data_IF_720950503572
#
_entry.id   IF_720950503572
#
_cell.length_a   1.000
_cell.length_b   1.000
_cell.length_c   1.000
_cell.angle_alpha   90.00
_cell.angle_beta   90.00
_cell.angle_gamma   90.00
#
_symmetry.space_group_name_H-M   'P 1'
#
loop_
_entity.id
_entity.type
_entity.pdbx_description
1 polymer ?
#
# COMPACT_ATOMS: atom_id res chain seq x y z
N UNK A 1 -22.81 -5.03 4.29
CA UNK A 1 -23.09 -5.88 4.43
C UNK A 1 -23.96 -5.78 5.82
N UNK A 2 -24.49 -7.41 5.66
CA UNK A 2 -25.54 -7.63 7.15
C UNK A 2 -24.92 -8.76 8.08
N UNK A 3 -25.20 -8.58 9.08
CA UNK A 3 -24.56 -9.73 10.18
C UNK A 3 -25.46 -10.77 10.24
N UNK A 4 -24.65 -12.01 10.29
CA UNK A 4 -25.36 -13.23 10.24
C UNK A 4 -24.36 -13.78 11.44
N UNK A 5 -25.49 -15.31 11.42
CA UNK A 5 -24.76 -16.09 13.04
C UNK A 5 -23.79 -16.32 12.61
N UNK A 6 -22.71 -16.54 13.80
CA UNK A 6 -21.55 -16.73 13.74
C UNK A 6 -21.27 -17.61 14.89
N UNK A 7 -20.89 -19.14 14.32
CA UNK A 7 -20.39 -20.01 15.35
C UNK A 7 -18.93 -20.04 15.87
N UNK A 8 -18.30 -19.00 15.69
CA UNK A 8 -16.88 -18.95 16.00
C UNK A 8 -16.90 -18.12 17.62
N UNK A 9 -15.78 -18.98 18.30
CA UNK A 9 -15.59 -18.69 19.66
C UNK A 9 -14.93 -17.25 19.75
N UNK A 10 -15.28 -16.69 21.38
CA UNK A 10 -14.77 -15.25 21.13
C UNK A 10 -14.06 -15.45 22.79
N UNK A 11 -13.45 -14.69 23.42
CA UNK A 11 -13.01 -14.41 24.77
C UNK A 11 -13.86 -13.36 25.49
N UNK A 12 -13.96 -13.75 27.12
CA UNK A 12 -14.70 -12.78 27.60
C UNK A 12 -14.36 -11.28 26.84
N UNK A 13 -15.75 -11.08 27.84
CA UNK A 13 -16.15 -9.26 26.98
C UNK A 13 -16.14 -8.49 25.27
N UNK A 14 -15.38 -9.83 24.82
CA UNK A 14 -15.88 -9.92 23.05
C UNK A 14 -17.09 -10.81 22.49
N UNK A 15 -17.11 -10.45 21.35
CA UNK A 15 -18.51 -11.06 20.50
C UNK A 15 -17.70 -11.46 19.09
N UNK A 16 -18.45 -12.20 18.51
CA UNK A 16 -17.66 -13.14 17.16
C UNK A 16 -18.95 -12.31 16.31
N UNK A 17 -18.22 -11.48 15.43
CA UNK A 17 -19.81 -11.29 14.67
C UNK A 17 -19.23 -11.49 13.07
N UNK A 18 -20.17 -12.17 12.01
CA UNK A 18 -19.98 -12.46 10.87
C UNK A 18 -20.56 -11.46 10.17
N UNK A 19 -20.29 -11.18 8.91
CA UNK A 19 -21.16 -10.20 8.26
C UNK A 19 -20.73 -10.83 6.56
N UNK A 20 -21.72 -10.89 5.71
CA UNK A 20 -22.32 -11.00 4.26
C UNK A 20 -22.89 -10.49 4.07
N UNK A 21 -22.41 -10.46 2.57
CA UNK A 21 -23.07 -9.26 1.07
C UNK A 21 -22.21 -9.45 0.35
N UNK A 22 -22.95 -9.26 -1.41
CA UNK A 22 -22.53 -8.92 -2.58
C UNK A 22 -20.98 -10.14 -2.85
N UNK A 23 -21.30 -11.43 -2.07
CA UNK A 23 -20.44 -12.62 -2.05
C UNK A 23 -18.88 -11.80 -1.62
N UNK A 24 -18.94 -11.41 -0.87
CA UNK A 24 -17.81 -11.08 0.53
C UNK A 24 -18.45 -11.26 1.91
N UNK A 25 -17.55 -12.23 2.57
CA UNK A 25 -18.09 -11.99 3.93
C UNK A 25 -16.55 -12.09 4.75
N UNK A 26 -17.06 -11.64 6.03
CA UNK A 26 -16.20 -10.90 7.22
C UNK A 26 -16.21 -11.50 8.73
N UNK A 27 -15.20 -12.38 9.00
CA UNK A 27 -15.59 -12.83 10.20
C UNK A 27 -14.86 -11.48 11.16
N UNK A 28 -15.12 -10.77 12.50
CA UNK A 28 -14.92 -10.04 13.33
C UNK A 28 -15.37 -10.84 14.71
N UNK A 29 -13.61 -10.48 15.36
CA UNK A 29 -13.96 -9.95 16.88
C UNK A 29 -14.02 -8.95 17.78
N UNK A 30 -15.13 -8.43 17.88
CA UNK A 30 -15.49 -6.77 18.77
C UNK A 30 -15.59 -7.22 20.40
N UNK A 31 -14.83 -5.80 21.22
CA UNK A 31 -15.48 -6.26 22.16
C UNK A 31 -16.51 -5.42 22.74
N UNK A 32 -17.39 -5.76 23.46
CA UNK A 32 -18.97 -5.78 23.57
C UNK A 32 -19.07 -4.44 24.22
N UNK A 33 -18.23 -3.68 25.08
CA UNK A 33 -18.00 -2.61 25.71
C UNK A 33 -16.95 -2.42 26.00
N UNK A 34 -16.34 -1.07 26.64
CA UNK A 34 -15.16 -0.22 26.94
C UNK A 34 -15.72 0.77 27.45
N UNK A 35 -16.63 0.83 28.34
CA UNK A 35 -17.12 1.66 29.65
C UNK A 35 -16.52 2.28 30.76
N UNK A 36 -16.14 1.32 31.05
CA UNK A 36 -15.94 0.87 33.02
C UNK A 36 -14.54 0.12 32.55
N UNK A 37 -13.80 0.03 33.79
CA UNK A 37 -12.68 -0.69 34.39
C UNK A 37 -12.89 -2.13 34.69
N UNK A 38 -14.31 -2.14 34.88
CA UNK A 38 -14.48 -3.96 34.98
C UNK A 38 -14.87 -4.39 33.70
N UNK A 39 -15.44 -4.00 32.68
CA UNK A 39 -15.03 -4.06 31.02
C UNK A 39 -14.17 -4.43 30.70
N UNK A 40 -12.85 -3.09 30.75
CA UNK A 40 -11.49 -3.48 30.81
C UNK A 40 -11.22 -5.19 31.63
N UNK A 41 -10.58 -4.82 32.33
CA UNK A 41 -10.87 -6.43 33.12
C UNK A 41 -11.13 -7.73 32.58
N UNK A 42 -12.41 -7.48 32.26
CA UNK A 42 -13.19 -8.78 31.63
C UNK A 42 -12.90 -8.97 30.24
N UNK A 43 -12.28 -8.00 29.34
CA UNK A 43 -11.92 -7.97 28.03
C UNK A 43 -10.07 -8.50 28.29
N UNK A 44 -9.78 -8.33 28.97
CA UNK A 44 -7.97 -9.08 28.90
C UNK A 44 -8.23 -10.16 30.02
N UNK A 45 -9.04 -10.58 30.65
CA UNK A 45 -8.96 -11.83 31.54
C UNK A 45 -8.89 -13.12 31.05
N UNK A 46 -9.17 -13.45 29.87
CA UNK A 46 -8.92 -14.78 29.05
C UNK A 46 -7.65 -14.25 27.50
N UNK A 47 -7.00 -13.16 27.96
CA UNK A 47 -5.86 -12.39 26.46
C UNK A 47 -4.57 -12.86 26.96
N UNK A 48 -3.82 -13.14 26.69
CA UNK A 48 -2.08 -13.41 26.68
C UNK A 48 -1.90 -12.26 26.25
N UNK A 49 -0.96 -11.72 27.80
CA UNK A 49 -0.16 -9.72 27.17
C UNK A 49 1.03 -10.58 26.40
N UNK A 50 1.92 -9.43 25.83
CA UNK A 50 2.94 -9.37 25.21
C UNK A 50 3.50 -8.26 25.14
N UNK A 51 5.04 -7.93 25.29
CA UNK A 51 5.64 -6.62 25.12
C UNK A 51 5.02 -5.64 26.30
N UNK A 52 4.88 -3.91 26.58
CA UNK A 52 4.32 -3.79 27.60
C UNK A 52 2.98 -3.26 27.71
N UNK A 53 2.12 -3.49 28.62
CA UNK A 53 1.20 -3.46 28.78
C UNK A 53 1.23 -2.83 30.24
N UNK A 54 0.28 -1.84 30.00
CA UNK A 54 -0.30 -1.37 31.81
C UNK A 54 -0.85 -2.30 32.58
N UNK A 55 -0.42 -2.38 33.77
CA UNK A 55 -1.06 -3.86 34.75
C UNK A 55 -2.66 -2.78 35.01
N UNK A 56 -3.73 -3.78 34.37
CA UNK A 56 -4.97 -3.63 34.05
C UNK A 56 -5.47 -3.19 35.75
N UNK A 57 -5.47 -3.40 37.25
CA UNK A 57 -5.10 -2.70 38.31
C UNK A 57 -4.76 -1.36 38.58
N UNK A 58 -4.13 -0.77 37.85
CA UNK A 58 -3.68 0.29 37.99
C UNK A 58 -3.86 1.17 37.15
N UNK A 59 -5.32 0.82 36.19
CA UNK A 59 -5.94 1.59 35.08
C UNK A 59 -7.16 2.80 36.02
N UNK A 60 -6.79 3.76 36.27
CA UNK A 60 -7.77 4.41 36.86
C UNK A 60 -8.92 5.72 36.16
N UNK A 61 -8.75 5.63 34.81
CA UNK A 61 -9.90 5.88 34.01
C UNK A 61 -9.62 5.28 32.12
N UNK A 62 -10.66 5.13 31.59
CA UNK A 62 -10.64 4.76 30.47
C UNK A 62 -12.53 5.78 29.61
N UNK A 63 -11.77 5.55 28.50
CA UNK A 63 -12.55 6.31 27.23
C UNK A 63 -12.53 5.70 26.15
N UNK A 64 -13.22 5.36 25.27
CA UNK A 64 -13.19 4.64 23.97
C UNK A 64 -14.03 5.41 22.95
N UNK A 65 -13.50 5.46 21.54
CA UNK A 65 -14.11 5.66 20.30
C UNK A 65 -14.29 4.84 19.52
N UNK A 66 -14.87 4.85 18.25
CA UNK A 66 -15.31 3.61 17.46
C UNK A 66 -14.39 4.59 16.15
N UNK A 67 -13.80 3.58 15.56
CA UNK A 67 -13.37 4.18 14.12
C UNK A 67 -13.53 3.43 13.35
N UNK A 68 -13.66 4.10 12.17
CA UNK A 68 -13.23 3.09 10.61
C UNK A 68 -11.96 1.62 10.82
N UNK A 69 -11.65 1.70 11.65
CA UNK A 69 -10.43 0.34 11.59
C UNK A 69 -10.75 -0.50 13.21
N UNK A 70 -12.55 -0.01 13.23
CA UNK A 70 -12.51 -0.39 15.44
C UNK A 70 -12.34 0.11 16.39
N UNK A 71 -13.01 -0.32 17.45
CA UNK A 71 -12.45 0.71 18.47
C UNK A 71 -10.72 1.05 19.12
N UNK A 72 -11.46 2.49 19.63
CA UNK A 72 -10.06 2.81 19.99
C UNK A 72 -10.42 3.41 21.69
N UNK A 73 -9.44 2.61 22.71
CA UNK A 73 -9.53 3.27 23.49
C UNK A 73 -8.78 3.48 24.90
N UNK A 74 -8.65 5.12 24.75
CA UNK A 74 -7.49 5.89 25.75
C UNK A 74 -7.56 5.08 27.77
N UNK A 75 -6.90 4.87 28.14
CA UNK A 75 -6.77 4.80 29.54
C UNK A 75 -5.44 5.19 29.90
N UNK A 76 -5.77 5.36 31.64
CA UNK A 76 -4.87 6.05 32.07
C UNK A 76 -4.45 5.37 33.31
N UNK A 77 -2.99 4.87 33.39
CA UNK A 77 -2.54 3.90 34.08
C UNK A 77 -0.92 4.58 34.80
N UNK A 78 -0.74 5.44 35.53
CA UNK A 78 0.35 6.33 35.72
C UNK A 78 0.90 7.13 34.35
N UNK A 79 0.69 6.70 33.38
CA UNK A 79 1.45 7.36 32.15
C UNK A 79 -0.09 6.61 31.41
N UNK A 80 -0.43 8.00 30.00
CA UNK A 80 -1.43 7.42 28.78
C UNK A 80 -1.31 6.58 28.03
N UNK A 81 -1.94 5.70 27.84
CA UNK A 81 -2.09 4.56 26.70
C UNK A 81 -2.88 4.83 25.98
N UNK A 82 -2.96 4.38 24.61
CA UNK A 82 -3.85 3.96 23.68
C UNK A 82 -3.74 2.51 23.34
N UNK A 83 -5.33 1.71 23.48
CA UNK A 83 -5.44 0.83 22.95
C UNK A 83 -6.37 0.63 21.73
N UNK A 84 -5.63 -0.18 20.67
CA UNK A 84 -6.50 0.02 19.42
C UNK A 84 -6.77 -1.49 19.21
N UNK A 85 -8.02 -1.77 18.81
CA UNK A 85 -8.79 -2.94 19.09
C UNK A 85 -8.55 -3.20 17.13
N UNK A 86 -8.33 -4.71 17.04
CA UNK A 86 -7.98 -5.34 15.68
C UNK A 86 -9.43 -6.56 15.53
N UNK A 87 -10.58 -5.84 14.84
CA UNK A 87 -11.33 -6.67 14.52
C UNK A 87 -11.48 -7.26 13.73
N UNK A 88 -10.64 -7.56 12.66
CA UNK A 88 -10.27 -8.74 11.63
C UNK A 88 -8.63 -9.06 12.24
N UNK A 89 -8.52 -8.91 13.04
CA UNK A 89 -7.31 -9.47 12.90
C UNK A 89 -5.56 -8.77 12.63
N UNK A 90 -4.87 -9.72 12.55
CA UNK A 90 -3.88 -8.96 11.99
C UNK A 90 -3.27 -10.13 10.96
N UNK A 91 -2.51 -9.98 9.92
CA UNK A 91 -1.51 -11.28 8.86
C UNK A 91 -0.23 -11.97 9.97
N UNK A 92 -0.18 -11.38 11.21
CA UNK A 92 0.69 -12.35 11.81
C UNK A 92 1.96 -11.56 11.84
N UNK A 93 2.27 -10.57 10.89
CA UNK A 93 3.72 -9.59 10.66
C UNK A 93 3.97 -8.61 11.29
N UNK A 94 2.82 -8.46 12.11
CA UNK A 94 2.93 -6.48 12.97
C UNK A 94 3.50 -6.41 13.73
N UNK A 95 4.22 -7.66 14.71
CA UNK A 95 4.97 -7.60 15.74
C UNK A 95 6.27 -7.83 14.70
N UNK A 96 6.63 -8.15 13.59
CA UNK A 96 7.73 -7.96 12.78
C UNK A 96 7.96 -6.68 11.96
N UNK A 97 6.85 -6.07 11.93
CA UNK A 97 7.32 -4.39 11.29
C UNK A 97 7.54 -3.74 12.23
N UNK A 98 7.01 -4.21 13.51
CA UNK A 98 7.47 -3.33 14.78
C UNK A 98 9.00 -3.45 15.33
N UNK A 99 9.52 -4.26 14.87
CA UNK A 99 10.57 -4.46 15.76
C UNK A 99 11.51 -4.46 14.46
N UNK A 100 11.19 -3.68 13.25
CA UNK A 100 11.70 -3.82 11.97
C UNK A 100 12.28 -2.51 11.76
N UNK A 101 11.16 -1.44 12.35
CA UNK A 101 11.12 -0.31 11.95
C UNK A 101 11.82 0.46 12.82
N UNK A 102 12.62 1.48 12.41
CA UNK A 102 13.53 2.49 12.55
C UNK A 102 13.57 3.14 14.15
N UNK A 103 14.88 3.02 15.17
CA UNK A 103 14.16 3.87 16.23
C UNK A 103 13.67 5.49 15.94
N UNK A 104 12.82 5.65 16.89
CA UNK A 104 11.89 6.64 17.00
C UNK A 104 10.68 6.34 16.55
N UNK A 105 10.41 5.39 15.65
CA UNK A 105 9.26 4.76 15.11
C UNK A 105 7.92 4.88 16.13
N UNK A 106 6.77 4.96 15.78
CA UNK A 106 6.02 5.39 16.97
C UNK A 106 5.13 3.42 16.68
N UNK A 107 5.60 2.77 17.17
CA UNK A 107 5.54 0.98 17.03
C UNK A 107 4.47 0.88 18.17
N UNK A 108 4.18 -0.22 18.42
CA UNK A 108 3.46 -0.83 19.74
C UNK A 108 4.16 -0.94 20.76
N UNK A 109 3.75 -0.76 21.87
CA UNK A 109 4.72 -0.80 22.93
C UNK A 109 4.33 -2.73 23.69
N UNK A 110 3.31 -2.77 23.14
CA UNK A 110 2.74 -4.18 22.95
C UNK A 110 1.48 -4.47 22.97
N UNK A 111 0.54 -5.56 23.53
CA UNK A 111 -0.56 -5.69 23.25
C UNK A 111 -0.99 -7.04 23.82
N UNK A 112 -2.48 -7.58 23.27
CA UNK A 112 -3.22 -8.71 23.92
C UNK A 112 -3.27 -10.15 22.79
N UNK A 113 -3.20 -11.04 23.03
CA UNK A 113 -3.72 -12.36 22.10
C UNK A 113 -4.61 -12.56 22.69
N UNK A 114 -5.12 -13.68 21.37
CA UNK A 114 -6.20 -14.60 22.00
C UNK A 114 -6.14 -15.76 21.09
N UNK A 115 -5.83 -16.97 21.04
CA UNK A 115 -5.58 -18.09 20.34
C UNK A 115 -4.48 -17.78 19.40
N UNK A 116 -3.44 -17.40 19.49
CA UNK A 116 -2.61 -16.90 18.42
C UNK A 116 -2.76 -15.62 18.16
N UNK A 117 -3.82 -14.63 17.64
CA UNK A 117 -4.33 -13.82 17.02
C UNK A 117 -4.27 -12.44 17.73
N UNK A 118 -3.62 -11.87 16.94
CA UNK A 118 -3.36 -10.39 17.50
C UNK A 118 -4.94 -9.44 18.12
N UNK A 119 -4.99 -8.91 19.28
CA UNK A 119 -6.97 -8.57 19.56
C UNK A 119 -6.93 -7.18 20.22
N UNK A 120 -5.63 -6.48 20.46
CA UNK A 120 -5.45 -5.15 21.01
C UNK A 120 -4.11 -5.05 21.07
N UNK A 121 -3.45 -3.67 20.20
CA UNK A 121 -2.30 -2.79 20.44
C UNK A 121 -2.11 -2.03 21.52
N UNK A 122 -1.27 -2.51 22.22
CA UNK A 122 -1.05 -0.85 23.18
C UNK A 122 0.12 -0.22 23.07
N UNK A 123 -0.36 1.30 23.33
CA UNK A 123 1.16 2.15 22.39
C UNK A 123 1.12 3.16 24.08
N UNK A 124 1.79 3.99 24.25
CA UNK A 124 2.36 4.64 25.05
C UNK A 124 1.48 5.87 24.44
N UNK A 125 0.69 7.00 24.90
CA UNK A 125 0.66 7.66 24.02
C UNK A 125 1.52 9.34 24.20
N UNK A 126 2.38 9.47 22.91
CA UNK A 126 2.95 10.94 23.26
C UNK A 126 2.32 12.06 22.64
N UNK A 127 2.64 12.75 23.03
CA UNK A 127 2.38 14.35 22.17
C UNK A 127 2.93 14.10 20.38
N UNK A 128 2.86 13.56 19.86
CA UNK A 128 3.09 13.56 18.63
C UNK A 128 2.82 14.91 18.03
N UNK A 129 4.09 15.29 17.25
CA UNK A 129 3.46 16.56 16.25
C UNK A 129 2.62 16.87 15.23
N UNK A 130 2.31 17.36 15.06
CA UNK A 130 1.22 17.58 13.49
C UNK A 130 1.65 16.27 12.57
N UNK A 131 0.72 15.88 12.39
CA UNK A 131 0.84 14.40 10.76
C UNK A 131 0.96 15.36 9.87
N UNK A 132 1.85 14.51 8.96
CA UNK A 132 2.02 15.37 7.45
C UNK A 132 0.49 14.85 6.98
N UNK A 133 -0.59 14.19 7.62
CA UNK A 133 -1.29 14.68 6.46
C UNK A 133 -2.17 16.28 6.39
N UNK A 134 -2.34 16.81 8.14
CA UNK A 134 -2.71 18.12 8.65
C UNK A 134 -1.97 18.82 8.07
N UNK A 135 -0.33 18.69 8.06
CA UNK A 135 0.09 19.51 7.11
C UNK A 135 0.11 20.17 6.11
N UNK A 136 0.21 18.79 5.43
CA UNK A 136 -0.42 18.60 3.83
C UNK A 136 -1.84 19.70 3.66
N UNK A 137 -2.81 19.14 4.01
CA UNK A 137 -3.96 19.77 4.51
C UNK A 137 -3.99 21.35 4.39
N UNK A 138 -3.22 22.16 5.19
CA UNK A 138 -3.35 23.33 5.66
C UNK A 138 -2.51 24.01 3.74
N UNK A 139 -0.82 23.34 3.65
CA UNK A 139 -0.07 23.85 2.61
C UNK A 139 -1.15 23.57 1.28
N UNK A 140 -1.97 23.15 1.18
CA UNK A 140 -2.84 22.84 -0.16
C UNK A 140 -4.03 23.92 -0.21
N UNK A 141 -4.11 24.44 1.38
CA UNK A 141 -5.45 25.24 1.81
C UNK A 141 -4.71 26.33 1.16
N UNK A 142 -3.81 27.09 1.26
CA UNK A 142 -3.30 28.24 1.17
C UNK A 142 -2.51 28.10 -0.53
N UNK A 143 -2.56 27.12 -1.09
CA UNK A 143 -1.78 26.72 -2.19
C UNK A 143 -0.09 27.08 -1.95
N UNK A 144 0.09 26.56 -0.81
CA UNK A 144 1.43 26.61 -0.79
C UNK A 144 2.18 25.46 -1.49
N UNK A 145 3.07 25.70 -2.26
CA UNK A 145 3.67 23.89 -3.20
C UNK A 145 5.00 24.09 -2.74
N UNK A 146 5.36 24.90 -2.23
CA UNK A 146 6.93 24.50 -1.19
C UNK A 146 6.78 23.73 -0.19
N UNK A 147 5.81 24.43 0.65
CA UNK A 147 5.53 23.43 1.74
C UNK A 147 4.65 22.03 1.76
N UNK A 148 3.92 22.32 0.77
CA UNK A 148 3.49 20.69 0.49
C UNK A 148 4.59 19.78 0.01
N UNK A 149 5.13 20.31 -1.01
CA UNK A 149 5.98 19.16 -1.54
C UNK A 149 7.42 18.56 -1.07
N UNK A 150 7.44 19.86 0.58
CA UNK A 150 8.20 19.61 1.58
C UNK A 150 8.11 18.40 2.14
N UNK A 151 6.37 18.54 2.84
CA UNK A 151 5.93 17.75 3.78
C UNK A 151 6.03 16.01 3.05
N UNK A 152 5.86 16.11 1.61
CA UNK A 152 5.85 15.28 0.87
C UNK A 152 7.42 14.42 0.41
N UNK A 153 8.09 15.27 0.44
CA UNK A 153 9.87 14.66 0.44
C UNK A 153 9.53 13.66 2.02
N UNK A 154 9.52 14.45 3.23
CA UNK A 154 9.70 14.03 4.41
C UNK A 154 9.10 12.61 4.04
N UNK A 155 7.74 12.58 4.43
CA UNK A 155 6.93 11.20 4.02
C UNK A 155 7.31 10.68 3.52
N UNK A 156 7.96 10.61 1.89
CA UNK A 156 8.74 9.47 1.17
C UNK A 156 9.72 9.32 1.70
N UNK A 157 10.48 9.76 2.46
CA UNK A 157 11.83 10.08 2.93
C UNK A 157 11.58 8.63 4.20
N UNK A 158 10.63 8.82 4.99
CA UNK A 158 10.47 8.28 6.36
C UNK A 158 10.08 6.75 5.74
N UNK A 159 9.51 6.68 5.02
CA UNK A 159 9.03 5.32 4.34
C UNK A 159 9.90 4.55 3.55
N UNK A 160 11.13 5.45 3.08
CA UNK A 160 12.03 4.86 2.50
C UNK A 160 13.11 4.74 3.41
N UNK A 161 13.28 5.07 4.63
CA UNK A 161 14.15 4.40 5.93
C UNK A 161 13.45 3.29 6.33
N UNK A 162 12.21 2.78 6.53
CA UNK A 162 11.79 1.93 7.19
C UNK A 162 12.18 0.34 5.94
N UNK A 163 11.64 0.42 4.67
CA UNK A 163 11.77 -0.03 3.88
C UNK A 163 13.71 -0.53 3.94
N UNK A 164 14.88 0.59 3.69
CA UNK A 164 16.04 0.09 4.32
C UNK A 164 16.34 -1.02 5.30
N UNK A 165 15.28 -0.50 6.38
CA UNK A 165 15.78 -1.14 7.57
C UNK A 165 15.04 -2.58 7.35
N UNK A 166 13.31 -2.40 6.92
CA UNK A 166 13.17 -3.89 6.62
C UNK A 166 14.11 -4.67 5.50
N UNK A 167 14.84 -4.57 4.46
CA UNK A 167 15.86 -4.88 3.67
C UNK A 167 16.85 -5.85 4.45
N UNK A 168 17.65 -5.11 5.15
CA UNK A 168 18.40 -5.99 6.26
C UNK A 168 18.01 -7.20 7.05
N UNK A 169 16.70 -6.91 7.39
CA UNK A 169 15.77 -8.20 8.31
C UNK A 169 15.37 -8.81 6.99
N UNK A 170 14.38 -8.55 6.13
CA UNK A 170 13.18 -9.85 5.48
C UNK A 170 13.19 -9.58 4.16
N UNK A 171 13.83 -10.25 2.97
CA UNK A 171 13.45 -9.65 1.69
C UNK A 171 12.85 -11.13 1.03
N UNK A 172 12.00 -11.60 0.45
CA UNK A 172 12.09 -13.12 -0.04
C UNK A 172 11.67 -12.62 -1.83
N UNK A 173 12.20 -13.33 -2.48
CA UNK A 173 11.67 -13.37 -4.05
C UNK A 173 9.87 -12.99 -4.39
N UNK A 174 10.58 -12.23 -5.17
CA UNK A 174 9.16 -11.38 -6.00
C UNK A 174 7.65 -12.97 -6.01
N UNK A 175 6.88 -12.33 -5.71
CA UNK A 175 5.67 -13.63 -6.18
C UNK A 175 4.83 -12.58 -6.77
N UNK A 176 5.01 -12.26 -8.48
CA UNK A 176 3.71 -11.96 -9.56
C UNK A 176 2.60 -12.88 -9.38
N UNK A 177 2.33 -14.23 -8.96
CA UNK A 177 1.47 -15.11 -9.37
C UNK A 177 0.59 -14.67 -8.25
N UNK A 178 0.63 -14.83 -7.09
CA UNK A 178 0.26 -14.55 -6.23
C UNK A 178 -0.75 -12.62 -6.15
N UNK A 179 0.34 -12.33 -6.32
CA UNK A 179 -0.16 -11.06 -6.13
C UNK A 179 -1.30 -10.98 -7.85
N UNK A 180 -1.10 -11.55 -9.09
CA UNK A 180 -2.09 -10.89 -9.52
C UNK A 180 -3.17 -11.99 -9.56
N UNK A 181 -2.70 -12.74 -8.86
CA UNK A 181 -4.16 -13.64 -7.89
C UNK A 181 -5.17 -13.23 -7.25
N UNK A 182 -4.31 -12.09 -6.50
CA UNK A 182 -5.34 -11.32 -5.70
C UNK A 182 -5.95 -10.16 -6.12
N UNK A 183 -5.17 -9.86 -7.39
CA UNK A 183 -5.77 -8.27 -8.46
C UNK A 183 -6.87 -8.92 -8.73
N UNK A 184 -6.46 -10.37 -9.69
CA UNK A 184 -7.89 -11.24 -10.47
C UNK A 184 -9.35 -11.07 -9.29
N UNK A 185 -8.98 -11.57 -8.24
CA UNK A 185 -9.93 -12.09 -7.02
C UNK A 185 -10.57 -10.59 -7.17
N UNK A 186 -10.02 -9.39 -6.67
CA UNK A 186 -10.39 -7.92 -6.35
C UNK A 186 -11.76 -7.59 -7.79
N UNK A 187 -10.94 -7.71 -8.87
CA UNK A 187 -11.70 -7.43 -9.94
C UNK A 187 -12.41 -8.64 -10.41
N UNK A 188 -12.94 -9.94 -10.27
CA UNK A 188 -13.90 -10.69 -10.23
C UNK A 188 -15.32 -10.29 -9.15
N UNK A 189 -14.53 -10.10 -7.60
CA UNK A 189 -15.82 -9.71 -6.43
C UNK A 189 -16.38 -8.26 -6.88
N UNK A 190 -15.57 -7.45 -7.55
CA UNK A 190 -15.96 -6.03 -7.89
C UNK A 190 -16.98 -6.12 -9.28
N UNK A 191 -16.90 -7.18 -9.92
CA UNK A 191 -17.66 -7.17 -11.11
C UNK A 191 -16.45 -6.02 -11.99
N UNK A 192 -14.98 -6.05 -12.09
CA UNK A 192 -14.34 -4.50 -12.38
C UNK A 192 -14.33 -4.88 -14.02
N UNK A 193 -14.91 -3.80 -14.73
CA UNK A 193 -14.52 -4.31 -16.58
C UNK A 193 -13.46 -4.00 -17.28
N UNK A 194 -12.79 -4.24 -16.00
CA UNK A 194 -10.79 -4.34 -16.37
C UNK A 194 -10.44 -5.42 -15.77
N UNK A 195 -9.35 -6.03 -16.64
CA UNK A 195 -8.65 -6.81 -16.10
C UNK A 195 -6.81 -6.63 -16.17
N UNK A 196 -6.26 -6.24 -14.92
CA UNK A 196 -4.73 -6.29 -15.65
C UNK A 196 -3.93 -7.44 -14.79
N UNK A 197 -3.00 -7.67 -15.84
CA UNK A 197 -1.95 -8.67 -15.58
C UNK A 197 -0.79 -7.94 -15.73
N UNK A 198 0.32 -8.20 -14.71
CA UNK A 198 1.00 -6.97 -14.59
C UNK A 198 2.49 -8.69 -14.63
N UNK A 199 3.43 -8.09 -15.50
CA UNK A 199 4.94 -8.89 -15.42
C UNK A 199 5.80 -8.95 -13.98
N UNK A 200 5.52 -7.64 -13.28
CA UNK A 200 6.64 -7.26 -12.13
C UNK A 200 8.01 -6.97 -12.43
N UNK A 201 9.05 -6.45 -11.66
CA UNK A 201 10.64 -6.49 -11.89
C UNK A 201 10.66 -7.15 -10.97
N UNK A 202 11.80 -7.91 -11.26
CA UNK A 202 12.36 -8.48 -10.13
C UNK A 202 13.09 -7.82 -8.66
N UNK A 203 13.32 -6.18 -9.28
CA UNK A 203 13.73 -5.39 -8.38
C UNK A 203 12.22 -4.93 -7.18
N UNK A 204 10.81 -6.00 -7.33
CA UNK A 204 9.97 -5.51 -6.61
C UNK A 204 10.58 -6.81 -5.24
N UNK A 205 11.09 -7.01 -4.90
CA UNK A 205 11.21 -8.03 -3.87
C UNK A 205 9.93 -8.52 -2.59
N UNK A 206 9.59 -9.05 -2.29
CA UNK A 206 8.53 -9.46 -1.20
C UNK A 206 9.32 -9.08 0.06
N UNK A 207 8.63 -7.75 0.79
CA UNK A 207 9.18 -7.43 2.68
C UNK A 207 7.99 -7.42 2.78
N UNK A 208 8.71 -6.84 4.46
CA UNK A 208 7.59 -7.02 5.82
C UNK A 208 6.76 -5.62 5.12
N UNK A 209 6.13 -5.56 3.98
CA UNK A 209 5.00 -4.29 3.60
C UNK A 209 3.93 -4.19 4.54
N UNK A 210 4.23 -2.95 4.79
CA UNK A 210 2.97 -2.17 6.06
C UNK A 210 1.37 -2.14 5.43
N UNK A 211 1.11 -2.71 4.16
CA UNK A 211 -0.08 -2.99 3.62
C UNK A 211 -0.28 -1.56 3.66
N UNK A 212 -0.95 -0.85 4.40
CA UNK A 212 -1.64 0.28 4.16
C UNK A 212 -1.24 1.17 4.79
N UNK A 213 -0.50 2.35 4.43
CA UNK A 213 0.17 4.00 4.68
C UNK A 213 -0.63 5.01 4.53
N UNK A 214 -1.02 5.32 5.10
CA UNK A 214 -1.70 7.20 5.10
C UNK A 214 -0.53 8.15 5.33
N UNK A 215 -0.41 9.34 4.71
CA UNK A 215 -0.02 10.51 5.40
C UNK A 215 0.03 10.90 7.11
N UNK A 216 -1.19 10.63 7.12
CA UNK A 216 -1.31 10.91 9.32
C UNK A 216 -0.77 9.87 10.01
N UNK A 217 -0.08 8.90 9.16
CA UNK A 217 0.78 7.57 9.76
C UNK A 217 2.00 8.18 10.11
N UNK A 218 2.58 9.28 9.40
CA UNK A 218 3.81 10.09 9.69
C UNK A 218 3.85 11.56 10.39
N UNK A 219 4.72 11.44 11.22
CA UNK A 219 5.14 13.02 11.72
C UNK A 219 6.13 12.83 12.02
N UNK A 220 6.77 13.89 11.50
CA UNK A 220 7.94 14.64 11.27
C UNK A 220 9.25 13.45 10.98
N UNK A 221 10.10 12.49 11.90
CA UNK A 221 10.64 12.10 11.04
C UNK A 221 10.27 10.19 11.54
N UNK A 222 9.12 10.57 12.28
CA UNK A 222 8.93 9.47 12.64
C UNK A 222 7.25 8.18 11.83
N UNK A 223 7.25 7.43 11.70
CA UNK A 223 6.42 6.35 11.11
C UNK A 223 5.57 5.32 12.45
N UNK A 224 4.15 5.93 12.27
CA UNK A 224 3.84 4.84 12.84
C UNK A 224 3.17 3.74 12.22
N UNK A 225 3.68 2.54 13.09
CA UNK A 225 3.00 1.07 12.05
C UNK A 225 1.68 1.18 12.79
N UNK A 226 0.71 1.18 12.13
CA UNK A 226 -0.87 1.32 11.76
C UNK A 226 -1.48 -0.25 11.98
N UNK A 227 -2.80 -0.25 12.54
CA UNK A 227 -3.47 -1.26 12.30
C UNK A 227 -4.08 -1.41 10.93
N UNK A 228 -4.31 -3.09 10.53
CA UNK A 228 -4.71 -3.36 9.14
C UNK A 228 -6.02 -2.72 8.87
N UNK A 229 -6.08 -2.66 7.80
CA UNK A 229 -7.69 -2.36 6.88
C UNK A 229 -9.20 -3.45 6.62
N UNK A 230 -10.03 -2.73 6.42
CA UNK A 230 -11.15 -4.03 6.41
C UNK A 230 -11.35 -4.79 5.21
N UNK A 231 -10.41 -4.20 4.16
CA UNK A 231 -9.94 -4.95 3.26
C UNK A 231 -9.31 -6.56 3.37
N UNK A 232 -8.35 -6.14 4.48
CA UNK A 232 -7.66 -7.07 5.20
C UNK A 232 -8.85 -8.23 5.60
N UNK A 233 -9.33 -7.77 6.19
CA UNK A 233 -10.39 -8.99 7.40
C UNK A 233 -11.67 -9.49 6.05
N UNK A 234 -11.87 -8.74 5.01
CA UNK A 234 -12.54 -9.10 3.76
C UNK A 234 -12.14 -9.77 3.24
N UNK A 235 -10.31 -9.76 2.88
CA UNK A 235 -9.82 -11.19 2.56
C UNK A 235 -8.38 -10.87 3.32
N UNK A 236 -7.77 -12.24 3.95
CA UNK A 236 -6.56 -12.63 4.44
C UNK A 236 -5.61 -12.62 3.49
N UNK A 237 -4.39 -11.58 3.70
CA UNK A 237 -3.12 -12.05 3.00
C UNK A 237 -3.15 -13.75 2.82
N UNK A 238 -2.34 -13.98 1.78
CA UNK A 238 -1.75 -15.10 1.24
C UNK A 238 -0.47 -14.88 0.73
N UNK A 239 0.19 -13.54 0.25
CA UNK A 239 1.38 -13.87 -0.04
C UNK A 239 2.02 -12.02 0.87
N UNK A 240 3.25 -12.03 1.15
CA UNK A 240 3.69 -10.70 1.40
C UNK A 240 3.87 -10.14 0.10
N UNK A 241 4.43 -8.44 0.13
CA UNK A 241 4.42 -7.50 -0.75
C UNK A 241 5.53 -6.90 -1.11
N UNK A 242 6.00 -6.16 -2.29
CA UNK A 242 7.12 -5.30 -2.22
C UNK A 242 6.52 -3.78 -1.71
N UNK A 243 7.79 -3.41 -1.44
CA UNK A 243 7.83 -2.04 -0.41
C UNK A 243 6.98 -0.80 -1.31
N UNK A 244 7.02 -1.20 -3.03
CA UNK A 244 6.20 -0.43 -3.91
C UNK A 244 4.95 -0.53 -3.50
N UNK A 245 4.21 -1.40 -2.79
CA UNK A 245 3.23 -1.27 -2.79
C UNK A 245 2.34 -0.09 -1.57
N UNK A 246 3.75 -0.06 -0.77
CA UNK A 246 3.06 0.62 0.54
C UNK A 246 3.54 2.30 -0.13
N UNK A 247 4.47 2.40 -1.10
CA UNK A 247 4.54 3.82 -1.62
C UNK A 247 3.30 3.90 -2.66
N UNK A 248 2.47 3.17 -2.90
CA UNK A 248 1.44 3.21 -3.99
C UNK A 248 0.19 3.57 -3.00
N UNK A 249 0.12 2.93 -1.67
CA UNK A 249 -0.63 3.48 -0.38
C UNK A 249 -0.63 5.21 -0.27
N UNK A 250 0.51 5.62 -0.50
CA UNK A 250 0.64 7.27 0.09
C UNK A 250 0.93 7.91 -1.03
N UNK A 251 0.96 7.29 -2.22
CA UNK A 251 0.35 8.24 -3.91
C UNK A 251 -0.95 8.08 -3.90
N UNK A 252 -1.31 7.37 -3.26
CA UNK A 252 -3.27 7.07 -3.45
C UNK A 252 -4.24 8.13 -2.19
N UNK A 253 -3.29 7.87 -0.72
CA UNK A 253 -3.72 8.89 0.04
C UNK A 253 -3.72 10.44 -0.27
N UNK A 254 -2.54 10.60 -0.59
CA UNK A 254 -1.94 11.91 -1.28
C UNK A 254 -3.15 12.07 -2.15
N UNK A 255 -3.64 11.59 -3.02
CA UNK A 255 -4.67 11.33 -4.43
C UNK A 255 -6.00 11.73 -3.59
N UNK A 256 -6.43 11.40 -2.71
CA UNK A 256 -7.67 11.63 -1.36
C UNK A 256 -7.75 12.78 -0.86
N UNK A 257 -6.92 13.45 -0.32
CA UNK A 257 -6.12 14.54 0.09
C UNK A 257 -6.05 15.74 -0.78
N UNK A 258 -5.92 15.74 -1.44
CA UNK A 258 -5.92 16.33 -3.23
C UNK A 258 -7.23 16.29 -3.18
N UNK A 259 -8.22 15.22 -3.92
CA UNK A 259 -9.45 15.53 -4.38
C UNK A 259 -10.15 16.39 -3.25
N UNK A 260 -10.22 15.91 -1.95
CA UNK A 260 -11.26 16.63 -0.74
C UNK A 260 -10.47 18.19 -0.58
N UNK A 261 -9.35 18.92 -0.97
CA UNK A 261 -9.05 20.01 -1.28
C UNK A 261 -9.28 21.04 -1.86
N UNK A 262 -9.69 22.17 -2.40
CA UNK A 262 -10.00 22.71 -3.00
C UNK A 262 -9.09 23.91 -3.81
N UNK A 263 -7.90 22.84 -3.77
CA UNK A 263 -6.24 23.44 -4.38
C UNK A 263 -6.32 23.69 -5.60
N UNK A 264 -5.56 24.82 -6.10
CA UNK A 264 -5.48 24.96 -7.80
C UNK A 264 -3.85 23.94 -8.16
N UNK A 265 -3.42 24.16 -7.07
CA UNK A 265 -2.11 23.11 -7.14
C UNK A 265 -2.42 21.73 -8.34
N UNK A 266 -1.19 21.52 -9.28
CA UNK A 266 -1.16 20.01 -9.71
C UNK A 266 -0.93 18.60 -9.00
N UNK A 267 -1.46 18.18 -9.04
CA UNK A 267 -1.14 17.11 -8.25
C UNK A 267 0.41 16.04 -8.93
N UNK A 268 0.52 16.24 -10.22
CA UNK A 268 2.36 15.73 -10.36
C UNK A 268 3.38 15.94 -9.73
N UNK A 269 3.42 17.58 -9.66
CA UNK A 269 4.54 18.19 -9.07
C UNK A 269 4.84 17.23 -6.88
N UNK A 270 3.48 17.09 -6.61
CA UNK A 270 3.58 16.80 -5.71
C UNK A 270 3.71 15.15 -5.49
N UNK A 271 3.16 13.95 -6.53
CA UNK A 271 3.59 12.91 -6.23
C UNK A 271 4.85 12.79 -6.50
N UNK A 272 5.61 13.80 -7.63
CA UNK A 272 7.20 13.79 -7.72
C UNK A 272 7.71 13.71 -6.90
N UNK A 273 7.42 14.78 -5.48
CA UNK A 273 8.03 15.09 -4.29
C UNK A 273 8.02 13.67 -3.13
N UNK A 274 6.88 13.23 -3.38
CA UNK A 274 7.04 12.12 -2.73
C UNK A 274 7.77 11.07 -3.09
N UNK A 275 7.73 10.77 -4.58
CA UNK A 275 8.66 9.66 -4.96
C UNK A 275 9.95 9.67 -4.84
N UNK A 276 10.48 11.12 -5.12
CA UNK A 276 11.99 11.49 -4.95
C UNK A 276 12.74 11.43 -3.43
N UNK A 277 11.67 11.81 -2.44
CA UNK A 277 11.58 11.73 -1.16
C UNK A 277 11.82 9.78 -0.67
N UNK A 278 10.84 9.00 -1.04
CA UNK A 278 10.95 7.92 -1.09
C UNK A 278 12.39 7.15 -1.66
N UNK A 279 12.78 7.68 -3.01
CA UNK A 279 13.57 6.99 -3.69
C UNK A 279 15.42 7.63 -2.93
N UNK A 280 14.77 9.04 -2.09
CA UNK A 280 16.63 9.45 -1.40
C UNK A 280 17.09 8.61 -0.37
N UNK A 281 15.63 7.10 -0.13
CA UNK A 281 16.50 6.66 1.49
C UNK A 281 16.62 5.23 1.22
N UNK A 282 15.32 4.84 0.13
CA UNK A 282 15.09 3.42 -0.16
C UNK A 282 15.88 2.44 -0.88
N UNK A 283 16.47 1.50 -0.64
CA UNK A 283 17.46 1.01 -1.45
C UNK A 283 17.73 0.68 -2.79
N UNK A 284 18.63 1.02 -3.39
CA UNK A 284 19.01 1.15 -5.15
C UNK A 284 18.46 0.85 -5.63
N UNK A 285 18.21 -0.66 -5.55
CA UNK A 285 17.88 -1.84 -6.46
C UNK A 285 16.08 -1.21 -6.61
N UNK A 286 15.84 -1.15 -5.56
CA UNK A 286 14.03 -1.16 -5.66
C UNK A 286 13.57 0.78 -6.32
N UNK A 287 14.75 1.54 -6.24
CA UNK A 287 14.26 2.75 -7.13
C UNK A 287 15.07 2.97 -8.68
N UNK A 288 15.26 1.75 -8.90
CA UNK A 288 15.60 1.58 -10.28
C UNK A 288 14.20 2.23 -11.31
N UNK A 289 14.86 2.66 -12.40
CA UNK A 289 13.99 2.83 -13.77
C UNK A 289 13.00 1.25 -14.01
N UNK A 290 13.74 0.19 -13.45
CA UNK A 290 13.32 -1.32 -14.00
C UNK A 290 12.22 -1.34 -12.94
N UNK A 291 12.47 -1.23 -12.00
CA UNK A 291 10.98 -1.14 -10.49
C UNK A 291 10.10 -0.07 -10.83
N UNK A 292 10.48 0.92 -11.20
CA UNK A 292 9.16 1.90 -11.41
C UNK A 292 8.81 1.71 -13.50
N UNK A 293 9.34 0.80 -13.57
CA UNK A 293 8.91 0.78 -15.08
C UNK A 293 7.47 -0.15 -15.80
N UNK A 294 6.21 0.80 -16.05
CA UNK A 294 4.57 0.80 -15.92
C UNK A 294 4.48 -0.58 -16.69
N UNK A 295 5.27 -0.86 -17.84
CA UNK A 295 5.52 -2.01 -18.66
C UNK A 295 5.17 -3.29 -17.76
N UNK A 296 5.98 -3.40 -16.59
CA UNK A 296 6.34 -4.26 -15.96
C UNK A 296 5.60 -4.31 -14.42
N UNK A 297 4.45 -3.35 -14.32
CA UNK A 297 3.72 -3.22 -12.96
C UNK A 297 4.12 -1.76 -12.71
N UNK A 298 5.48 -1.66 -12.36
CA UNK A 298 5.85 -0.47 -12.04
C UNK A 298 4.96 -0.01 -10.19
N UNK A 299 4.74 1.57 -10.35
CA UNK A 299 4.05 2.02 -9.69
C UNK A 299 2.91 1.67 -9.59
N UNK A 300 1.91 1.87 -11.08
CA UNK A 300 0.89 2.38 -11.53
C UNK A 300 -0.28 1.00 -10.99
N UNK A 301 0.17 -0.05 -11.27
CA UNK A 301 -0.38 -1.49 -11.02
C UNK A 301 -0.43 -1.71 -9.48
N UNK A 302 -0.01 -1.00 -8.65
CA UNK A 302 -0.05 -0.72 -7.00
C UNK A 302 -1.15 0.05 -6.96
N UNK A 303 -0.94 1.26 -7.63
CA UNK A 303 -2.21 2.58 -7.23
C UNK A 303 -3.43 1.82 -7.91
N UNK A 304 -3.25 0.88 -8.85
CA UNK A 304 -4.48 0.44 -9.34
C UNK A 304 -5.15 -0.52 -8.15
N UNK A 305 -4.20 -0.98 -7.70
CA UNK A 305 -4.96 -2.03 -6.45
C UNK A 305 -5.02 -1.05 -5.29
N UNK A 306 -4.50 -0.27 -4.85
CA UNK A 306 -5.43 0.82 -3.69
C UNK A 306 -6.31 1.30 -4.26
N UNK A 307 -7.09 1.77 -5.40
CA UNK A 307 -7.80 2.01 -6.23
C UNK A 307 -8.76 0.66 -5.80
N UNK A 308 -8.95 -0.43 -6.22
CA UNK A 308 -9.99 -1.40 -5.93
C UNK A 308 -9.82 -1.99 -4.66
N UNK A 309 -9.15 -1.69 -3.63
CA UNK A 309 -8.95 -2.25 -2.20
C UNK A 309 -10.53 -1.07 -1.41
N UNK A 310 -10.16 0.23 -1.46
CA UNK A 310 -11.01 1.19 -1.40
C UNK A 310 -12.09 1.19 -1.57
N UNK A 311 -12.90 0.43 -3.24
CA UNK A 311 -14.03 0.12 -3.82
C UNK A 311 -14.62 -0.98 -2.89
N UNK A 312 -13.74 -1.82 -2.90
CA UNK A 312 -13.97 -2.95 -1.64
C UNK A 312 -14.40 -2.45 -0.79
N UNK A 313 -13.96 -1.67 0.28
CA UNK A 313 -14.52 -1.30 1.83
C UNK A 313 -15.76 -0.14 1.27
N UNK A 314 -15.51 0.49 0.47
CA UNK A 314 -17.02 1.13 0.07
C UNK A 314 -18.56 0.24 -0.17
N UNK A 315 -17.76 -0.88 -0.94
CA UNK A 315 -19.07 -1.58 -1.56
C UNK A 315 -19.40 -2.43 0.23
N UNK A 316 -18.63 -2.74 1.25
CA UNK A 316 -18.44 -3.47 2.11
C UNK A 316 -19.41 -2.54 3.26
N UNK A 317 -19.62 -1.13 3.46
CA UNK A 317 -19.72 -0.30 3.51
C UNK A 317 -21.44 0.41 3.38
N UNK A 318 -21.34 0.01 2.21
CA UNK A 318 -22.76 0.35 1.23
C UNK A 318 -22.38 2.15 1.13
N UNK A 319 -21.52 3.21 1.19
CA UNK A 319 -21.20 4.30 1.10
C UNK A 319 -21.05 4.97 0.35
N UNK A 320 -21.59 4.34 -0.51
CA UNK A 320 -21.53 4.65 -2.35
C UNK A 320 -19.77 4.76 -2.63
N UNK A 321 -20.15 5.20 -4.02
CA UNK A 321 -18.11 5.29 -5.17
C UNK A 321 -17.65 5.55 -4.30
N UNK A 322 -16.44 5.44 -3.52
CA UNK A 322 -15.13 6.13 -2.99
C UNK A 322 -14.26 7.25 -4.31
N UNK A 323 -14.21 8.18 -4.07
CA UNK A 323 -13.65 8.79 -4.96
C UNK A 323 -12.64 9.90 -4.16
N UNK A 324 -11.02 10.03 -4.79
CA UNK A 324 -11.31 9.50 -6.37
C UNK A 324 -10.69 8.14 -7.00
N UNK A 325 -11.08 7.20 -6.03
CA UNK A 325 -10.76 5.92 -6.84
C UNK A 325 -11.34 5.50 -7.67
N UNK A 326 -12.50 5.56 -7.70
CA UNK A 326 -13.53 5.45 -8.76
C UNK A 326 -13.73 6.41 -10.32
N UNK A 327 -13.11 8.08 -9.97
CA UNK A 327 -12.46 8.74 -11.02
C UNK A 327 -11.02 8.25 -11.65
N UNK A 328 -10.06 7.49 -10.96
CA UNK A 328 -8.63 6.79 -11.49
C UNK A 328 -9.43 5.95 -11.76
N UNK A 329 -10.17 5.07 -11.65
CA UNK A 329 -10.38 3.70 -12.14
C UNK A 329 -10.93 3.89 -13.74
N UNK A 330 -11.70 4.67 -14.00
CA UNK A 330 -12.18 5.09 -15.12
C UNK A 330 -11.15 5.33 -16.07
N UNK A 331 -9.94 5.78 -15.57
CA UNK A 331 -8.63 6.30 -16.88
C UNK A 331 -8.05 4.90 -16.99
N UNK A 332 -7.94 4.08 -15.94
CA UNK A 332 -7.25 2.67 -16.12
C UNK A 332 -7.56 2.34 -17.42
N UNK A 333 -8.29 2.14 -18.24
CA UNK A 333 -8.84 1.77 -19.37
C UNK A 333 -7.91 2.36 -20.47
N UNK A 334 -7.98 3.39 -20.83
CA UNK A 334 -7.26 4.56 -21.53
C UNK A 334 -5.53 4.47 -21.50
N UNK A 335 -5.23 4.44 -19.87
CA UNK A 335 -3.83 3.96 -19.68
C UNK A 335 -2.76 2.51 -20.89
N UNK A 336 -4.38 1.50 -20.29
CA UNK A 336 -3.45 0.17 -20.52
C UNK A 336 -4.00 0.22 -22.10
N UNK A 337 -5.02 0.43 -22.68
CA UNK A 337 -5.01 0.48 -23.92
C UNK A 337 -3.22 1.75 -24.68
N UNK A 338 -3.15 2.85 -24.28
CA UNK A 338 -1.54 3.10 -24.68
C UNK A 338 -0.93 2.50 -24.45
N UNK A 339 -0.55 1.65 -23.09
CA UNK A 339 0.18 0.92 -23.16
C UNK A 339 0.64 -0.27 -24.02
N UNK A 340 -0.79 -1.19 -24.09
CA UNK A 340 -1.10 -1.89 -25.77
C UNK A 340 -0.35 -1.60 -27.00
N UNK A 341 -0.69 -0.28 -27.00
CA UNK A 341 -0.44 0.56 -28.36
C UNK A 341 1.30 0.51 -28.59
N UNK A 342 1.79 0.94 -27.29
CA UNK A 342 3.16 1.31 -27.40
C UNK A 342 4.09 -0.28 -27.49
N UNK A 343 3.51 -1.61 -27.33
CA UNK A 343 4.32 -2.54 -27.22
C UNK A 343 4.46 -2.88 -28.84
N UNK A 344 3.49 -2.35 -29.93
CA UNK A 344 4.17 -2.11 -31.12
C UNK A 344 5.33 -1.54 -31.13
N UNK A 345 5.89 -1.13 -30.48
CA UNK A 345 7.49 -0.64 -30.96
C UNK A 345 8.33 -1.63 -30.49
N UNK A 346 8.17 -1.72 -29.36
CA UNK A 346 8.21 -3.11 -28.40
C UNK A 346 9.09 -4.70 -29.77
N UNK A 347 7.41 -4.75 -30.32
CA UNK A 347 7.61 -6.21 -31.28
C UNK A 347 8.59 -5.33 -32.48
N UNK A 348 8.39 -4.75 -32.70
CA UNK A 348 8.74 -4.12 -34.25
C UNK A 348 11.03 -3.94 -34.02
N UNK A 349 10.74 -3.80 -32.56
CA UNK A 349 12.24 -3.54 -32.43
C UNK A 349 12.99 -4.82 -32.29
N UNK A 350 12.25 -6.07 -32.01
CA UNK A 350 12.52 -7.78 -31.74
C UNK A 350 12.57 -8.07 -33.04
N UNK A 351 11.62 -7.96 -33.79
CA UNK A 351 11.51 -8.30 -35.12
C UNK A 351 12.77 -7.61 -36.49
N UNK A 352 13.25 -6.44 -35.72
CA UNK A 352 14.25 -5.65 -36.70
C UNK A 352 15.62 -6.26 -35.97
N UNK A 353 15.43 -6.48 -34.91
CA UNK A 353 17.16 -7.36 -33.91
C UNK A 353 16.65 -8.78 -34.67
N UNK A 354 15.84 -9.78 -35.07
CA UNK A 354 15.75 -11.06 -35.94
C UNK A 354 16.49 -11.18 -37.36
N UNK A 355 16.03 -9.87 -37.55
CA UNK A 355 16.11 -9.91 -39.31
C UNK A 355 17.98 -9.47 -39.16
N UNK A 356 17.99 -8.94 -38.46
CA UNK A 356 19.79 -7.96 -38.52
C UNK A 356 20.78 -9.20 -38.29
N UNK A 357 20.23 -10.25 -36.88
CA UNK A 357 21.01 -11.51 -36.27
C UNK A 357 20.79 -12.58 -37.28
N UNK A 358 19.82 -12.99 -37.78
CA UNK A 358 19.51 -13.90 -38.50
C UNK A 358 19.99 -13.88 -39.86
N UNK A 359 20.34 -12.78 -40.70
CA UNK A 359 20.95 -12.22 -41.45
C UNK A 359 22.61 -12.44 -41.65
N UNK A 360 23.00 -12.35 -40.71
CA UNK A 360 24.08 -11.85 -40.09
C UNK A 360 25.10 -13.63 -40.02
N UNK A 361 24.04 -14.75 -39.37
CA UNK A 361 23.92 -15.81 -39.30
C UNK A 361 24.01 -16.64 -40.09
N UNK A 362 23.11 -16.67 -41.40
CA UNK A 362 22.85 -17.15 -42.55
C UNK A 362 24.03 -16.87 -43.62
N UNK A 363 24.58 -15.47 -43.56
CA UNK A 363 25.57 -15.44 -44.17
C UNK A 363 27.32 -15.14 -44.30
N UNK A 364 27.09 -16.13 -42.61
CA UNK A 364 28.54 -16.59 -42.33
C UNK A 364 29.74 -17.13 -43.50
N UNK A 365 30.62 -17.47 -43.12
CA UNK A 365 31.15 -15.25 -42.83
C UNK A 365 30.76 -14.50 -43.89
N UNK A 366 30.23 -13.28 -43.77
CA UNK A 366 29.67 -12.53 -44.35
C UNK A 366 30.25 -11.55 -45.67
N UNK A 367 30.21 -11.62 -46.71
CA UNK A 367 30.61 -10.18 -47.60
C UNK A 367 30.65 -8.80 -47.38
N UNK A 368 31.07 -8.30 -47.74
CA UNK A 368 31.30 -6.84 -47.05
C UNK A 368 30.18 -5.95 -47.84
N UNK A 369 29.53 -6.56 -49.16
CA UNK A 369 27.99 -5.63 -49.29
C UNK A 369 26.87 -6.63 -48.57
N UNK A 370 27.12 -7.38 -48.09
CA UNK A 370 26.28 -8.34 -47.40
C UNK A 370 25.91 -7.51 -45.71
N UNK A 371 26.78 -7.07 -45.33
CA UNK A 371 26.93 -6.22 -43.77
C UNK A 371 26.10 -5.31 -43.52
N UNK A 372 25.87 -4.21 -44.59
CA UNK A 372 24.74 -2.86 -44.07
C UNK A 372 23.63 -3.01 -43.58
N UNK A 373 22.78 -3.80 -44.48
CA UNK A 373 21.62 -4.28 -44.24
C UNK A 373 21.25 -4.67 -42.92
N UNK A 374 22.29 -5.72 -42.38
CA UNK A 374 21.62 -5.99 -41.17
C UNK A 374 22.29 -5.58 -39.80
N UNK A 375 23.36 -4.13 -40.45
CA UNK A 375 23.64 -3.33 -39.59
C UNK A 375 22.66 -2.52 -39.07
N UNK A 376 22.04 -2.31 -40.27
CA UNK A 376 21.45 -1.30 -39.76
C UNK A 376 19.70 -1.65 -39.02
N UNK A 377 19.10 -3.08 -39.43
CA UNK A 377 18.47 -3.54 -38.83
C UNK A 377 18.47 -3.70 -37.34
N UNK A 378 19.78 -3.75 -36.89
CA UNK A 378 20.19 -3.89 -35.43
C UNK A 378 20.20 -2.23 -35.02
N UNK A 379 20.46 -1.28 -35.97
CA UNK A 379 20.65 0.06 -34.75
C UNK A 379 18.96 0.48 -35.01
N UNK A 380 18.17 0.16 -35.86
CA UNK A 380 16.81 0.44 -36.01
C UNK A 380 16.04 -0.69 -34.59
N UNK A 381 16.38 -1.74 -34.73
CA UNK A 381 16.20 -2.34 -33.62
C UNK A 381 16.68 -1.66 -32.10
N UNK A 382 17.60 -0.85 -31.52
CA UNK A 382 17.92 -0.23 -30.70
C UNK A 382 17.43 0.97 -30.41
N UNK A 383 17.18 1.60 -31.87
CA UNK A 383 16.23 2.82 -31.65
C UNK A 383 14.92 2.59 -31.39
N UNK A 384 14.33 1.90 -32.08
CA UNK A 384 12.47 1.55 -31.69
C UNK A 384 12.64 1.05 -30.01
N UNK A 385 13.69 0.35 -29.56
CA UNK A 385 13.54 -0.03 -28.26
C UNK A 385 13.37 0.90 -27.36
N UNK A 386 14.52 2.21 -27.82
CA UNK A 386 14.72 3.42 -26.81
C UNK A 386 13.51 3.88 -26.74
N UNK A 387 12.25 4.49 -27.78
CA UNK A 387 11.27 4.56 -28.10
C UNK A 387 10.47 4.27 -26.91
N UNK A 388 10.16 2.90 -27.30
CA UNK A 388 9.26 1.55 -26.49
C UNK A 388 9.44 1.95 -25.12
N UNK A 389 10.73 2.29 -24.49
CA UNK A 389 11.08 2.39 -23.12
C UNK A 389 10.53 3.81 -23.01
N UNK A 390 10.83 4.88 -23.71
CA UNK A 390 10.58 6.04 -23.07
C UNK A 390 8.82 6.42 -23.39
N UNK A 391 8.34 5.88 -23.94
CA UNK A 391 6.69 5.61 -24.32
C UNK A 391 5.91 5.32 -23.19
N UNK A 392 6.85 4.49 -21.80
CA UNK A 392 5.93 4.15 -20.37
C UNK A 392 5.96 5.14 -19.92
N UNK A 393 4.66 5.50 -19.56
CA UNK A 393 4.07 7.04 -18.28
C UNK A 393 5.02 6.91 -17.06
N UNK A 394 5.70 7.70 -16.71
CA UNK A 394 6.59 8.25 -15.56
C UNK A 394 5.25 7.88 -14.27
N UNK A 395 5.96 7.60 -13.36
CA UNK A 395 5.01 7.16 -12.19
C UNK A 395 4.58 8.28 -11.22
N UNK A 396 4.93 9.48 -11.29
CA UNK A 396 4.24 10.52 -10.95
C UNK A 396 3.38 11.10 -11.48
N UNK A 397 3.44 10.90 -13.02
CA UNK A 397 1.99 11.36 -13.50
C UNK A 397 0.74 10.49 -13.24
N UNK A 398 -0.73 11.47 -12.30
CA UNK A 398 -1.80 10.29 -12.69
C UNK A 398 -2.28 9.54 -13.50
N UNK A 399 -3.12 8.83 -13.39
CA UNK A 399 -3.73 8.49 -14.54
C UNK A 399 -5.08 9.21 -15.15
N UNK A 400 -5.49 10.15 -14.45
CA UNK A 400 -6.51 11.26 -14.74
C UNK A 400 -5.81 11.94 -16.35
N UNK A 401 -4.68 11.84 -16.17
CA UNK A 401 -3.11 13.23 -16.78
C UNK A 401 -3.30 12.32 -18.30
N UNK A 402 -3.97 11.07 -19.02
CA UNK A 402 -3.52 10.04 -19.77
C UNK A 402 -4.91 9.64 -20.88
N UNK A 403 -5.55 10.70 -20.04
CA UNK A 403 -6.84 10.46 -21.24
C UNK A 403 -6.77 10.76 -22.48
#
# INVERSE_FOLDING_TARGET
MAEIESDSEAPAGFRAVRFAGIGLVASMIEPTSVSNLDDWKTLVSELEAWGEVPNPDSITRISSESSDRGMIAALSAGSAWTAEFLPWGSDGRLRARAKAAPDGSHVPSGGYTWADRDMILLRRTSDAGSDTASELKEALRVDDLSDAQEALRIAGEVLGRYHSAVETVRTTPPDPSRWNARTQWLEEKLRATLIWRAKYSKNQPCTLSLGEVRLSDVSGDSLRIGRPRLADGLRAHTCEFPAMRDLASLVHDLSRIHHSSSTSLELTPLRLALIEGWKSTAPADWTSDDAFYSHRGGLAIWEYEQCLLDVLEATSHQSGPPEPAVTTLAYVKAYQKRMFSNRTYGALSMMAAFFGIASLVNTFPPALGEIPIPIACLVVSYWLYGVYKRLSPPPERPFTHLG
#
